data_IF_364198713672
#
_entry.id   IF_364198713672
#
_cell.length_a   1.000
_cell.length_b   1.000
_cell.length_c   1.000
_cell.angle_alpha   90.00
_cell.angle_beta   90.00
_cell.angle_gamma   90.00
#
_symmetry.space_group_name_H-M   'P 1'
#
loop_
_entity.id
_entity.type
_entity.pdbx_description
1 polymer ?
#
# COMPACT_ATOMS: atom_id res chain seq x y z
N UNK A 1 -22.40 -38.87 -0.84
CA UNK A 1 -21.25 -38.79 -0.54
C UNK A 1 -20.64 -38.28 0.75
N UNK A 2 -20.22 -40.11 1.57
CA UNK A 2 -19.55 -39.79 2.41
C UNK A 2 -18.56 -39.05 2.58
N UNK A 3 -17.94 -38.04 2.50
CA UNK A 3 -16.67 -37.00 2.60
C UNK A 3 -17.14 -36.49 4.62
N UNK A 4 -15.55 -36.79 4.80
CA UNK A 4 -15.39 -36.55 6.36
C UNK A 4 -15.70 -34.86 6.53
N UNK A 5 -15.33 -34.09 5.56
CA UNK A 5 -15.08 -32.63 5.55
C UNK A 5 -16.89 -32.03 5.36
N UNK A 6 -17.34 -32.55 4.47
CA UNK A 6 -18.77 -32.40 3.99
C UNK A 6 -19.54 -32.52 4.83
N UNK A 7 -19.70 -33.45 5.93
CA UNK A 7 -20.46 -33.95 6.82
C UNK A 7 -20.72 -33.09 8.10
N UNK A 8 -22.25 -32.54 8.33
CA UNK A 8 -22.73 -32.52 9.35
C UNK A 8 -22.86 -33.18 10.75
N UNK A 9 -22.61 -34.16 10.81
CA UNK A 9 -22.95 -35.86 11.65
C UNK A 9 -21.71 -35.70 13.00
N UNK A 10 -21.34 -35.09 13.97
CA UNK A 10 -20.35 -35.38 15.04
C UNK A 10 -19.20 -36.27 14.58
N UNK A 11 -18.43 -36.42 15.03
CA UNK A 11 -16.91 -37.25 14.43
C UNK A 11 -17.64 -37.85 15.71
N UNK A 12 -17.79 -38.00 16.73
CA UNK A 12 -18.05 -38.72 17.71
C UNK A 12 -18.30 -40.02 17.06
N UNK A 13 -19.55 -40.26 16.45
CA UNK A 13 -20.15 -41.56 16.12
C UNK A 13 -20.01 -41.61 14.69
N UNK A 14 -18.86 -41.60 14.05
CA UNK A 14 -18.33 -42.05 12.83
C UNK A 14 -17.19 -43.07 13.00
N UNK A 15 -17.54 -43.86 11.91
CA UNK A 15 -16.07 -44.56 12.08
C UNK A 15 -15.43 -43.72 11.24
N UNK A 16 -14.16 -44.63 11.10
CA UNK A 16 -12.86 -43.52 10.71
C UNK A 16 -13.29 -43.41 9.08
N UNK A 17 -13.10 -42.28 8.60
CA UNK A 17 -13.48 -42.33 7.32
C UNK A 17 -11.99 -41.10 6.60
N UNK A 18 -11.28 -41.76 5.57
CA UNK A 18 -10.20 -40.86 5.62
C UNK A 18 -10.56 -40.49 3.93
N UNK A 19 -11.76 -40.67 3.40
CA UNK A 19 -12.30 -40.02 2.47
C UNK A 19 -13.05 -38.92 1.98
N UNK A 20 -12.07 -37.85 0.93
CA UNK A 20 -12.89 -36.95 1.11
C UNK A 20 -13.34 -36.89 -0.25
N UNK A 21 -14.24 -35.50 -0.69
CA UNK A 21 -15.26 -35.85 -1.65
C UNK A 21 -14.36 -34.51 -2.68
N UNK A 22 -14.49 -34.98 -4.25
CA UNK A 22 -13.72 -34.27 -5.15
C UNK A 22 -14.05 -32.63 -4.96
N UNK A 23 -14.74 -32.41 -4.61
CA UNK A 23 -15.24 -30.74 -4.04
C UNK A 23 -14.01 -30.48 -3.46
N UNK A 24 -13.79 -31.05 -1.74
CA UNK A 24 -12.87 -30.88 -1.13
C UNK A 24 -11.39 -31.25 -1.22
N UNK A 25 -11.09 -32.11 -2.18
CA UNK A 25 -10.02 -32.66 -2.95
C UNK A 25 -9.55 -31.11 -3.98
N UNK A 26 -10.53 -30.76 -4.75
CA UNK A 26 -9.87 -29.52 -5.37
C UNK A 26 -9.91 -28.52 -4.57
N UNK A 27 -10.48 -28.28 -3.89
CA UNK A 27 -10.28 -27.47 -2.87
C UNK A 27 -9.17 -27.29 -2.17
N UNK A 28 -9.01 -28.27 -1.53
CA UNK A 28 -7.53 -28.55 -1.05
C UNK A 28 -6.20 -28.28 -2.23
N UNK A 29 -6.49 -28.76 -3.10
CA UNK A 29 -5.63 -28.56 -4.16
C UNK A 29 -5.24 -27.30 -4.76
N UNK A 30 -6.78 -26.33 -4.62
CA UNK A 30 -6.27 -24.74 -4.80
C UNK A 30 -5.43 -23.71 -3.30
N UNK A 31 -5.98 -24.16 -2.65
CA UNK A 31 -4.82 -23.26 -1.49
C UNK A 31 -3.71 -23.92 -1.18
N UNK A 32 -3.27 -24.99 -1.76
CA UNK A 32 -1.54 -25.03 -1.65
C UNK A 32 -1.30 -24.59 -2.69
N UNK A 33 -1.72 -24.95 -4.02
CA UNK A 33 -1.60 -24.14 -5.19
C UNK A 33 -1.22 -22.74 -4.43
N UNK A 34 -2.06 -22.11 -4.57
CA UNK A 34 -2.11 -20.64 -3.96
C UNK A 34 -0.62 -20.64 -2.27
N UNK A 35 -0.73 -21.48 -1.73
CA UNK A 35 0.62 -21.44 -0.86
C UNK A 35 1.75 -21.37 -1.25
N UNK A 36 2.16 -22.13 -2.36
CA UNK A 36 3.09 -22.53 -3.15
C UNK A 36 3.84 -21.33 -4.08
N UNK A 37 2.98 -20.70 -4.77
CA UNK A 37 3.14 -19.35 -5.46
C UNK A 37 3.89 -18.52 -4.25
N UNK A 38 3.15 -18.19 -3.51
CA UNK A 38 4.05 -17.16 -2.14
C UNK A 38 5.03 -17.67 -1.84
N UNK A 39 5.20 -19.05 -1.20
CA UNK A 39 6.85 -19.21 -0.97
C UNK A 39 7.87 -18.97 -1.75
N UNK A 40 7.29 -19.45 -3.81
CA UNK A 40 8.90 -18.64 -4.19
C UNK A 40 8.86 -17.37 -4.66
N UNK A 41 7.98 -16.13 -4.14
CA UNK A 41 7.93 -14.90 -4.46
C UNK A 41 9.11 -14.39 -3.70
N UNK A 42 9.78 -14.89 -2.13
CA UNK A 42 10.37 -14.74 -1.59
C UNK A 42 12.24 -14.90 -1.75
N UNK A 43 12.14 -14.70 -3.27
CA UNK A 43 13.82 -15.07 -3.82
C UNK A 43 14.33 -14.30 -4.57
N UNK A 44 15.03 -12.97 -3.59
CA UNK A 44 16.07 -12.59 -4.44
C UNK A 44 16.59 -11.63 -3.10
N UNK A 45 17.39 -12.49 -2.02
CA UNK A 45 18.76 -12.12 -1.28
C UNK A 45 19.59 -13.09 -1.14
N UNK A 46 20.23 -13.64 -1.31
CA UNK A 46 21.55 -14.70 -1.47
C UNK A 46 21.45 -15.51 0.28
N UNK A 47 22.18 -17.07 -0.38
CA UNK A 47 22.02 -17.81 0.63
C UNK A 47 22.76 -18.08 1.47
N UNK A 48 22.31 -19.20 2.31
CA UNK A 48 23.49 -19.61 3.86
C UNK A 48 23.08 -20.58 4.10
N UNK A 49 22.97 -21.55 3.68
CA UNK A 49 23.40 -23.33 4.03
C UNK A 49 22.44 -23.91 5.54
N UNK A 50 21.72 -25.04 5.28
CA UNK A 50 21.25 -26.03 5.98
C UNK A 50 20.39 -25.78 7.27
N UNK A 51 19.16 -26.14 6.86
CA UNK A 51 18.51 -27.18 7.66
C UNK A 51 17.44 -27.75 6.83
N UNK A 52 17.69 -29.10 6.95
CA UNK A 52 16.18 -30.42 7.15
C UNK A 52 14.69 -29.43 6.71
N UNK A 53 14.58 -30.36 5.53
CA UNK A 53 13.14 -30.04 5.28
C UNK A 53 12.30 -30.27 6.50
N UNK A 54 11.76 -29.48 7.10
CA UNK A 54 10.60 -29.67 8.15
C UNK A 54 9.34 -29.10 7.61
N UNK A 55 8.70 -29.64 7.13
CA UNK A 55 6.99 -29.23 6.69
C UNK A 55 5.92 -28.37 7.84
N UNK A 56 6.21 -27.42 7.70
CA UNK A 56 5.71 -26.10 8.07
C UNK A 56 4.87 -25.30 7.48
N UNK A 57 4.08 -25.93 7.00
CA UNK A 57 3.04 -25.46 5.76
C UNK A 57 2.54 -24.49 6.45
N UNK A 58 2.14 -24.73 7.81
CA UNK A 58 1.15 -23.44 8.29
C UNK A 58 1.95 -22.50 8.95
N UNK A 59 3.12 -22.07 8.30
CA UNK A 59 4.50 -21.32 8.58
C UNK A 59 3.65 -20.39 7.53
N UNK A 60 3.45 -20.93 6.33
CA UNK A 60 3.77 -20.05 4.82
C UNK A 60 1.96 -19.32 4.86
N UNK A 61 1.04 -20.22 5.53
CA UNK A 61 -0.12 -19.31 5.49
C UNK A 61 -0.55 -18.19 6.29
N UNK A 62 -0.09 -18.09 7.50
CA UNK A 62 0.38 -17.53 8.67
C UNK A 62 0.84 -16.08 8.25
N UNK A 63 2.06 -16.75 7.49
CA UNK A 63 2.80 -15.25 6.61
C UNK A 63 2.01 -14.82 5.95
N UNK A 64 1.45 -15.08 4.90
CA UNK A 64 0.34 -14.56 3.78
C UNK A 64 -0.47 -13.83 4.23
N UNK A 65 -1.17 -14.36 5.18
CA UNK A 65 -2.20 -13.54 5.59
C UNK A 65 -1.81 -12.39 6.63
N UNK A 66 -0.74 -12.30 7.37
CA UNK A 66 0.12 -11.10 7.71
C UNK A 66 -0.06 -10.26 6.61
N UNK A 67 0.96 -10.71 5.88
CA UNK A 67 1.49 -9.81 4.83
C UNK A 67 -0.22 -9.10 3.52
N UNK A 68 -0.87 -9.21 4.03
CA UNK A 68 -2.69 -9.48 3.57
C UNK A 68 -3.32 -8.35 3.98
N UNK A 69 -2.89 -8.43 5.77
CA UNK A 69 -3.46 -7.39 6.50
C UNK A 69 -2.31 -6.16 6.17
N UNK A 70 -1.01 -6.28 6.31
CA UNK A 70 -0.14 -5.18 6.48
C UNK A 70 -0.18 -4.33 4.99
N UNK A 71 -0.51 -5.00 3.97
CA UNK A 71 -1.22 -4.33 2.68
C UNK A 71 -2.82 -3.31 2.97
N UNK A 72 -3.21 -4.19 3.24
CA UNK A 72 -4.83 -3.68 3.55
C UNK A 72 -4.69 -2.45 4.09
N UNK A 73 -3.92 -2.05 5.51
CA UNK A 73 -3.34 -1.12 6.37
C UNK A 73 -2.57 0.00 5.47
N UNK A 74 -1.39 -0.50 4.50
CA UNK A 74 -1.04 0.44 3.84
C UNK A 74 -1.89 1.03 2.68
N UNK A 75 -2.82 0.28 2.11
CA UNK A 75 -3.57 0.78 1.09
C UNK A 75 -4.68 1.91 1.29
N UNK A 76 -5.08 1.83 3.33
CA UNK A 76 -5.85 2.71 3.72
C UNK A 76 -5.34 3.31 3.96
N UNK A 77 -4.29 3.73 4.29
CA UNK A 77 -3.17 4.72 4.70
C UNK A 77 -3.33 5.18 3.40
N UNK A 78 -3.00 5.10 2.45
CA UNK A 78 -2.73 5.86 1.05
C UNK A 78 -3.92 6.43 0.64
N UNK A 79 -4.88 5.66 0.46
CA UNK A 79 -5.95 6.18 0.52
C UNK A 79 -6.55 7.91 1.22
N UNK A 80 -6.54 7.74 2.36
CA UNK A 80 -6.12 8.50 3.57
C UNK A 80 -5.72 9.78 3.20
N UNK A 81 -4.43 9.26 2.42
CA UNK A 81 -3.00 10.71 2.18
C UNK A 81 -3.83 11.48 0.95
N UNK A 82 -4.20 10.50 -0.18
CA UNK A 82 -4.61 11.36 -1.83
C UNK A 82 -5.82 11.46 -1.36
N UNK A 83 -7.17 11.40 -0.72
CA UNK A 83 -8.76 12.00 0.10
C UNK A 83 -8.01 13.15 0.37
N UNK A 84 -7.26 13.74 1.60
CA UNK A 84 -6.36 14.83 1.82
C UNK A 84 -5.60 15.60 0.89
N UNK A 85 -4.99 15.03 0.04
CA UNK A 85 -4.08 16.12 -0.70
C UNK A 85 -5.27 16.45 -2.33
N UNK A 86 -6.29 15.79 -2.46
CA UNK A 86 -7.47 15.56 -2.94
C UNK A 86 -7.87 17.14 -2.92
N UNK A 87 -8.43 17.59 -1.79
CA UNK A 87 -8.73 18.83 -1.48
C UNK A 87 -7.69 19.73 -2.04
N UNK A 88 -6.18 19.75 -1.57
CA UNK A 88 -5.75 21.02 -1.86
C UNK A 88 -5.43 20.88 -3.62
N UNK A 89 -5.68 20.31 -4.15
CA UNK A 89 -5.48 19.96 -5.86
C UNK A 89 -6.63 20.67 -6.27
N UNK A 90 -8.15 20.40 -6.12
CA UNK A 90 -9.10 20.97 -6.45
C UNK A 90 -9.12 22.61 -6.06
N UNK A 91 -8.61 23.07 -4.90
CA UNK A 91 -8.49 24.67 -4.48
C UNK A 91 -7.33 25.17 -5.35
N UNK A 92 -6.11 24.27 -5.97
CA UNK A 92 -5.30 24.81 -6.59
C UNK A 92 -5.72 25.12 -8.41
N UNK A 93 -6.71 24.29 -8.48
CA UNK A 93 -7.32 24.70 -9.82
C UNK A 93 -8.06 25.62 -9.50
N UNK A 94 -8.81 25.93 -9.12
CA UNK A 94 -9.46 26.60 -8.77
C UNK A 94 -9.62 28.08 -8.10
N UNK A 95 -7.85 27.93 -8.20
CA UNK A 95 -7.34 29.25 -7.39
C UNK A 95 -7.71 29.81 -6.34
N UNK A 96 -8.74 29.00 -5.06
CA UNK A 96 -8.88 29.40 -4.21
C UNK A 96 -8.04 29.77 -3.06
N UNK A 97 -7.63 30.43 -2.35
CA UNK A 97 -7.12 30.94 -0.93
C UNK A 97 -5.88 31.55 -1.65
N UNK A 98 -5.11 31.32 -2.86
CA UNK A 98 -3.89 32.30 -3.41
C UNK A 98 -3.53 33.15 -2.86
N UNK A 99 -1.91 32.66 -1.26
CA UNK A 99 -1.53 33.96 -0.75
C UNK A 99 -0.25 34.76 -1.24
N UNK A 100 -0.38 34.17 -2.64
CA UNK A 100 1.10 34.46 -3.61
C UNK A 100 0.73 34.88 -4.60
N UNK A 101 1.28 35.45 -5.22
CA UNK A 101 1.37 35.61 -7.58
C UNK A 101 2.67 35.69 -7.25
N UNK A 102 3.23 34.51 -8.27
CA UNK A 102 4.86 34.21 -8.70
C UNK A 102 4.87 34.69 -10.30
N UNK A 103 5.73 35.13 -10.29
CA UNK A 103 5.95 36.07 -11.78
C UNK A 103 7.20 35.51 -12.54
N UNK A 104 6.56 34.97 -13.43
CA UNK A 104 7.87 34.83 -14.68
C UNK A 104 9.01 35.47 -14.74
N UNK A 105 10.17 34.99 -14.50
CA UNK A 105 11.65 35.96 -15.04
C UNK A 105 11.15 36.42 -16.64
N UNK A 106 10.86 35.80 -17.74
CA UNK A 106 10.42 36.26 -18.96
C UNK A 106 8.85 37.16 -19.23
N UNK A 107 8.84 37.44 -18.19
CA UNK A 107 7.98 38.77 -18.17
C UNK A 107 6.31 38.18 -18.72
N UNK A 108 6.19 36.54 -18.34
CA UNK A 108 5.41 35.90 -18.16
C UNK A 108 3.93 36.61 -17.47
N UNK A 109 2.92 35.95 -17.51
CA UNK A 109 2.03 36.56 -16.92
C UNK A 109 1.98 35.69 -14.99
N UNK A 110 1.51 36.34 -14.15
CA UNK A 110 1.33 36.52 -12.85
C UNK A 110 0.44 35.00 -12.37
N UNK A 111 1.57 33.99 -11.43
CA UNK A 111 0.84 32.60 -11.44
C UNK A 111 0.55 32.57 -9.92
N UNK A 112 -0.70 32.26 -9.41
CA UNK A 112 -1.64 32.64 -8.28
C UNK A 112 -0.70 31.50 -8.03
N UNK A 113 -0.60 31.31 -6.35
CA UNK A 113 0.18 30.31 -5.74
C UNK A 113 -0.35 29.77 -3.98
N UNK A 114 -0.02 29.32 -3.78
CA UNK A 114 0.12 28.70 -2.00
C UNK A 114 1.29 28.90 -1.32
N UNK A 115 1.94 29.47 -0.64
CA UNK A 115 2.92 29.73 0.19
C UNK A 115 3.36 28.25 0.42
N UNK A 116 2.59 27.44 1.28
CA UNK A 116 2.24 26.63 2.16
C UNK A 116 3.29 25.15 1.53
N UNK A 117 2.59 25.40 0.15
CA UNK A 117 2.87 24.58 -0.59
C UNK A 117 4.33 24.33 -2.06
N UNK A 118 4.64 25.92 -2.18
CA UNK A 118 5.53 26.22 -2.66
C UNK A 118 6.85 25.86 -1.56
N UNK A 119 6.80 26.12 -0.16
CA UNK A 119 7.65 25.70 0.64
C UNK A 119 7.95 24.21 0.92
N UNK A 120 7.33 23.24 0.86
CA UNK A 120 7.28 21.81 0.46
C UNK A 120 8.35 21.30 -1.18
N UNK A 121 8.01 21.87 -1.98
CA UNK A 121 8.29 21.32 -3.48
C UNK A 121 9.76 22.18 -3.53
N UNK A 122 9.84 23.14 -2.95
CA UNK A 122 11.17 23.83 -3.55
C UNK A 122 12.34 23.48 -1.86
N UNK A 123 13.08 23.16 -2.32
CA UNK A 123 14.38 22.60 -1.32
C UNK A 123 15.23 24.42 -0.80
N UNK A 124 15.08 25.22 -1.87
CA UNK A 124 15.56 26.31 -2.22
C UNK A 124 14.80 27.36 -1.43
N UNK A 125 13.59 27.26 -0.95
CA UNK A 125 12.18 28.50 -0.36
C UNK A 125 12.20 28.38 0.98
N UNK A 126 13.47 27.81 1.47
CA UNK A 126 14.18 27.70 2.92
C UNK A 126 15.22 28.32 3.47
N UNK A 127 15.89 28.96 1.87
CA UNK A 127 16.99 29.97 2.11
C UNK A 127 16.60 31.74 2.35
N UNK A 128 17.00 32.02 3.66
CA UNK A 128 16.49 33.48 4.23
C UNK A 128 17.97 33.97 3.42
N UNK A 129 17.45 34.59 1.96
CA UNK A 129 18.02 35.69 0.83
C UNK A 129 16.79 36.25 1.00
N UNK A 130 16.67 37.11 1.89
CA UNK A 130 16.84 38.68 2.07
C UNK A 130 17.52 39.45 1.00
N UNK A 131 17.61 40.02 -0.53
CA UNK A 131 18.61 40.65 -1.08
C UNK A 131 18.12 39.67 -2.55
N UNK A 132 16.96 40.11 -3.29
CA UNK A 132 16.88 41.25 -3.70
C UNK A 132 15.16 41.43 -3.96
N UNK A 133 14.88 42.71 -3.19
CA UNK A 133 13.88 43.52 -3.73
C UNK A 133 13.74 44.81 -2.37
N UNK A 134 14.78 45.09 -1.94
CA UNK A 134 14.23 46.12 -0.99
C UNK A 134 14.63 47.08 -1.89
N UNK A 135 13.93 47.77 -3.03
CA UNK A 135 14.46 48.74 -3.03
C UNK A 135 12.93 49.42 -4.62
N UNK A 136 12.28 50.50 -3.86
CA UNK A 136 10.97 50.81 -4.21
C UNK A 136 10.05 50.80 -3.23
N UNK A 137 10.44 51.21 -2.06
CA UNK A 137 10.14 52.70 -1.82
C UNK A 137 8.47 53.15 -2.38
N UNK A 138 7.43 53.89 -1.06
CA UNK A 138 6.48 54.39 -1.04
C UNK A 138 6.67 55.92 -2.16
N UNK A 139 5.42 55.92 -2.44
CA UNK A 139 5.00 57.32 -2.78
C UNK A 139 3.73 56.87 -2.99
#
# INVERSE_FOLDING_TARGET
MDCSICSAMPYILRPPRNTICGACYEGARSIITFTNKLDNEKGTEKPSNNSVSSSNSTKGFANALKWVKEMKELEEELIEKISFLSGFAASFRDQIHSDIQVKPGNDGPSIPAHRALLAIEVPLAQSPKRRYLSKMELD
#
